data_IF_422707796774
#
_entry.id   IF_422707796774
#
_cell.length_a   1.000
_cell.length_b   1.000
_cell.length_c   1.000
_cell.angle_alpha   90.00
_cell.angle_beta   90.00
_cell.angle_gamma   90.00
#
_symmetry.space_group_name_H-M   'P 1'
#
loop_
_entity.id
_entity.type
_entity.pdbx_description
1 polymer ?
#
# COMPACT_ATOMS: atom_id res chain seq x y z
N UNK A 1 -19.76 3.81 24.88
CA UNK A 1 -18.19 3.36 25.23
C UNK A 1 -17.19 4.70 24.20
N UNK A 2 -16.88 5.79 24.59
CA UNK A 2 -16.41 6.03 25.32
C UNK A 2 -14.76 6.77 25.25
N UNK A 3 -14.41 8.14 25.65
CA UNK A 3 -13.39 9.16 25.51
C UNK A 3 -13.16 9.55 24.06
N UNK A 4 -13.10 10.56 23.68
CA UNK A 4 -13.02 11.63 24.36
C UNK A 4 -11.21 12.24 24.44
N UNK A 5 -10.86 13.17 23.28
CA UNK A 5 -10.14 14.01 23.58
C UNK A 5 -9.87 15.51 22.75
N UNK A 6 -10.09 16.82 23.48
CA UNK A 6 -10.69 17.82 23.08
C UNK A 6 -9.56 18.66 22.48
N UNK A 7 -9.65 19.40 21.52
CA UNK A 7 -8.76 20.57 21.45
C UNK A 7 -9.35 22.08 21.65
N UNK A 8 -8.59 22.64 21.93
CA UNK A 8 -9.45 24.07 22.88
C UNK A 8 -9.75 24.95 22.02
N UNK A 9 -10.43 25.78 22.62
CA UNK A 9 -11.50 27.14 21.73
C UNK A 9 -9.62 28.15 21.95
N UNK A 10 -9.33 28.25 20.59
CA UNK A 10 -8.70 29.25 20.70
C UNK A 10 -9.52 30.08 19.80
N UNK A 11 -9.74 31.38 20.85
CA UNK A 11 -9.95 32.99 20.23
C UNK A 11 -9.25 33.45 19.35
N UNK A 12 -9.71 33.59 18.53
CA UNK A 12 -8.53 33.99 17.68
C UNK A 12 -9.48 35.55 16.70
N UNK A 13 -8.35 36.79 17.39
CA UNK A 13 -8.82 38.20 17.06
C UNK A 13 -9.46 38.39 15.45
N UNK A 14 -10.46 38.32 15.10
CA UNK A 14 -11.59 39.02 14.30
C UNK A 14 -10.86 40.39 13.85
N UNK A 15 -9.84 40.34 12.94
CA UNK A 15 -9.26 41.60 12.99
C UNK A 15 -10.25 41.87 11.36
N UNK A 16 -10.91 42.80 11.69
CA UNK A 16 -11.81 43.41 10.18
C UNK A 16 -11.13 43.44 9.18
N UNK A 17 -10.84 42.93 7.94
CA UNK A 17 -10.00 43.07 7.35
C UNK A 17 -11.11 43.73 6.17
N UNK A 18 -10.62 45.27 5.99
CA UNK A 18 -11.51 46.18 4.90
C UNK A 18 -11.59 45.99 3.68
N UNK A 19 -12.74 44.96 3.48
CA UNK A 19 -13.46 44.60 1.59
C UNK A 19 -13.03 45.82 1.24
N UNK A 20 -12.30 46.49 0.54
CA UNK A 20 -11.93 46.83 -0.35
C UNK A 20 -12.70 46.57 -1.98
N UNK A 21 -14.09 47.42 -2.53
CA UNK A 21 -14.65 47.00 -3.80
C UNK A 21 -14.27 46.51 -4.68
N UNK A 22 -14.23 45.19 -4.74
CA UNK A 22 -13.49 44.50 -6.27
C UNK A 22 -14.02 44.99 -7.59
N UNK A 23 -12.67 45.54 -8.25
CA UNK A 23 -13.73 45.88 -9.90
C UNK A 23 -14.07 44.86 -10.76
N UNK A 24 -15.00 45.48 -11.18
CA UNK A 24 -15.71 44.49 -12.25
C UNK A 24 -14.77 43.78 -13.36
N UNK A 25 -13.94 44.12 -13.17
CA UNK A 25 -12.90 43.43 -14.39
C UNK A 25 -11.84 42.27 -13.76
N UNK A 26 -11.83 42.28 -12.41
CA UNK A 26 -10.91 41.47 -11.69
C UNK A 26 -11.77 40.25 -11.83
N UNK A 27 -13.12 40.18 -11.67
CA UNK A 27 -13.94 39.05 -11.26
C UNK A 27 -14.15 38.33 -12.79
N UNK A 28 -14.04 39.28 -13.77
CA UNK A 28 -14.32 38.66 -14.93
C UNK A 28 -12.97 37.40 -15.26
N UNK A 29 -12.14 37.79 -15.17
CA UNK A 29 -10.69 37.25 -15.07
C UNK A 29 -10.47 35.72 -14.29
N UNK A 30 -10.72 36.08 -12.84
CA UNK A 30 -11.25 35.01 -11.57
C UNK A 30 -12.38 33.91 -12.36
N UNK A 31 -13.38 34.31 -12.77
CA UNK A 31 -14.51 33.72 -13.41
C UNK A 31 -13.55 32.28 -14.55
N UNK A 32 -12.35 33.13 -15.60
CA UNK A 32 -12.51 32.42 -16.99
C UNK A 32 -11.38 31.76 -15.60
N UNK A 33 -10.42 31.71 -15.09
CA UNK A 33 -9.72 30.96 -14.09
C UNK A 33 -10.03 29.63 -13.74
N UNK A 34 -11.26 29.67 -12.98
CA UNK A 34 -12.05 28.54 -12.47
C UNK A 34 -12.93 27.95 -13.92
N UNK A 35 -13.20 28.59 -15.06
CA UNK A 35 -13.53 27.56 -16.25
C UNK A 35 -12.54 27.30 -16.53
N UNK A 36 -11.51 27.37 -17.05
CA UNK A 36 -10.43 26.86 -17.54
C UNK A 36 -10.62 25.47 -16.62
N UNK A 37 -10.51 25.45 -15.39
CA UNK A 37 -9.80 24.50 -14.16
C UNK A 37 -10.62 23.32 -14.29
N UNK A 38 -12.24 24.14 -13.96
CA UNK A 38 -13.45 22.92 -14.51
C UNK A 38 -13.13 22.04 -16.05
N UNK A 39 -12.66 22.81 -16.62
CA UNK A 39 -12.58 22.44 -18.11
C UNK A 39 -11.21 21.23 -18.24
N UNK A 40 -10.63 21.72 -17.42
CA UNK A 40 -8.78 20.67 -17.30
C UNK A 40 -9.75 19.22 -16.21
N UNK A 41 -10.04 19.90 -15.75
CA UNK A 41 -10.59 18.53 -14.60
C UNK A 41 -12.03 17.83 -15.55
N UNK A 42 -12.62 18.44 -16.32
CA UNK A 42 -13.11 17.53 -17.26
C UNK A 42 -13.16 16.43 -18.00
N UNK A 43 -11.66 17.17 -18.48
CA UNK A 43 -10.72 16.57 -19.40
C UNK A 43 -10.08 15.44 -18.77
N UNK A 44 -9.39 15.62 -17.33
CA UNK A 44 -8.73 14.87 -16.78
C UNK A 44 -9.73 13.64 -17.03
N UNK A 45 -11.01 13.82 -15.81
CA UNK A 45 -12.08 12.38 -15.80
C UNK A 45 -12.13 12.22 -16.86
N UNK A 46 -12.96 12.82 -18.42
CA UNK A 46 -12.99 11.88 -18.99
C UNK A 46 -11.50 11.19 -19.98
N UNK A 47 -10.58 11.70 -19.80
CA UNK A 47 -9.05 10.64 -20.16
C UNK A 47 -8.74 9.72 -19.27
N UNK A 48 -9.42 9.48 -17.88
CA UNK A 48 -8.75 8.86 -16.85
C UNK A 48 -10.23 7.63 -16.90
N UNK A 49 -11.16 7.79 -17.51
CA UNK A 49 -12.41 6.82 -17.91
C UNK A 49 -12.96 6.72 -19.79
N UNK A 50 -11.85 7.30 -20.32
CA UNK A 50 -11.46 7.00 -21.53
C UNK A 50 -11.07 5.32 -21.73
N UNK A 51 -12.26 4.76 -22.55
CA UNK A 51 -11.78 3.49 -22.93
C UNK A 51 -10.76 2.98 -24.53
N UNK A 52 -9.80 2.55 -23.71
CA UNK A 52 -8.20 2.35 -24.87
C UNK A 52 -9.12 1.56 -25.88
N UNK A 53 -8.96 1.59 -27.30
CA UNK A 53 -9.38 1.05 -28.04
C UNK A 53 -7.78 -0.28 -28.13
N UNK A 54 -9.15 -1.66 -28.06
CA UNK A 54 -7.85 -2.53 -28.17
C UNK A 54 -7.51 -2.85 -29.57
N UNK A 55 -5.77 -2.93 -29.25
CA UNK A 55 -5.25 -3.63 -30.46
C UNK A 55 -5.59 -4.66 -31.21
N UNK A 56 -6.37 -4.76 -32.27
CA UNK A 56 -5.95 -6.18 -33.04
C UNK A 56 -4.81 -7.32 -33.63
N UNK A 57 -4.77 -8.07 -32.98
CA UNK A 57 -3.95 -9.16 -33.22
C UNK A 57 -3.31 -9.08 -34.86
N UNK A 58 -1.86 -9.04 -35.14
CA UNK A 58 -1.57 -8.70 -36.81
C UNK A 58 -1.85 -10.06 -37.64
N UNK A 59 -2.62 -10.39 -38.24
CA UNK A 59 -2.85 -11.29 -39.08
C UNK A 59 -1.74 -12.08 -39.53
N UNK A 60 -1.74 -13.12 -39.57
CA UNK A 60 -0.69 -13.99 -40.42
C UNK A 60 -0.34 -13.38 -42.00
N UNK A 61 0.59 -13.64 -42.29
CA UNK A 61 1.50 -13.48 -43.41
C UNK A 61 0.93 -14.29 -44.58
N UNK A 62 0.82 -14.13 -45.79
CA UNK A 62 0.27 -14.97 -46.69
C UNK A 62 1.60 -16.48 -46.97
N UNK A 63 0.73 -17.84 -46.66
CA UNK A 63 1.88 -18.38 -46.72
C UNK A 63 2.37 -19.37 -45.81
N UNK A 64 1.82 -18.49 -44.61
CA UNK A 64 2.27 -19.12 -43.15
C UNK A 64 1.00 -19.88 -42.36
N UNK A 65 1.94 -21.25 -41.71
CA UNK A 65 0.90 -22.30 -40.98
C UNK A 65 0.13 -21.70 -40.02
N UNK A 66 -1.15 -22.19 -39.26
CA UNK A 66 -1.67 -21.80 -38.03
C UNK A 66 -1.02 -22.10 -36.92
N UNK A 67 0.12 -21.67 -36.17
CA UNK A 67 0.78 -22.67 -35.13
C UNK A 67 -0.25 -23.08 -34.25
N UNK A 68 -0.61 -24.05 -33.07
CA UNK A 68 -1.21 -24.46 -32.43
C UNK A 68 -0.84 -23.21 -31.00
N UNK A 69 -1.54 -22.62 -30.33
CA UNK A 69 -1.38 -21.73 -28.85
C UNK A 69 -0.93 -22.83 -27.94
N UNK A 70 -0.54 -21.79 -26.99
CA UNK A 70 -0.04 -22.40 -25.60
C UNK A 70 -1.29 -23.49 -24.74
N UNK A 71 -2.29 -22.81 -25.35
CA UNK A 71 -3.25 -22.91 -24.16
C UNK A 71 -3.54 -24.24 -24.75
N UNK A 72 -4.04 -24.79 -26.44
CA UNK A 72 -4.19 -25.56 -26.82
C UNK A 72 -3.35 -26.62 -26.80
N UNK A 73 -1.56 -26.47 -26.62
CA UNK A 73 -0.51 -27.61 -26.84
C UNK A 73 -0.37 -27.97 -24.98
N UNK A 74 -0.86 -27.33 -24.38
CA UNK A 74 -0.69 -27.89 -22.93
C UNK A 74 -1.83 -28.00 -22.19
N UNK A 75 -3.44 -27.51 -22.75
CA UNK A 75 -4.77 -28.21 -22.16
C UNK A 75 -4.70 -28.37 -20.50
N UNK A 76 -4.22 -26.91 -19.82
CA UNK A 76 -4.11 -26.83 -18.46
C UNK A 76 -5.85 -26.24 -18.11
N UNK A 77 -6.91 -25.89 -18.41
CA UNK A 77 -8.39 -25.47 -18.45
C UNK A 77 -8.04 -24.25 -17.49
N UNK A 78 -8.77 -24.46 -16.90
CA UNK A 78 -9.76 -23.03 -15.23
C UNK A 78 -8.67 -23.86 -14.18
N UNK A 79 -7.58 -23.51 -14.45
CA UNK A 79 -6.55 -23.88 -12.96
C UNK A 79 -6.28 -22.89 -12.41
N UNK A 80 -6.44 -22.53 -10.61
CA UNK A 80 -6.41 -21.48 -9.87
C UNK A 80 -5.26 -21.13 -10.12
N UNK A 81 -4.97 -19.58 -9.74
CA UNK A 81 -3.46 -19.37 -9.69
C UNK A 81 -2.63 -19.56 -8.19
N UNK A 82 -1.85 -20.01 -8.91
CA UNK A 82 -0.57 -20.82 -7.92
C UNK A 82 0.53 -20.09 -7.40
N UNK A 83 1.02 -19.37 -6.08
CA UNK A 83 1.80 -18.82 -5.94
C UNK A 83 3.53 -19.37 -6.35
N UNK A 84 4.20 -18.41 -7.05
CA UNK A 84 5.53 -18.99 -7.69
C UNK A 84 6.65 -19.77 -6.11
N UNK A 85 6.61 -19.70 -5.15
CA UNK A 85 6.84 -20.12 -3.90
C UNK A 85 6.36 -22.30 -4.06
N UNK A 86 4.96 -21.76 -4.15
CA UNK A 86 4.30 -23.44 -4.64
C UNK A 86 5.24 -24.47 -5.78
N UNK A 87 5.50 -23.27 -6.70
CA UNK A 87 6.28 -24.09 -7.42
C UNK A 87 7.41 -24.88 -7.51
N UNK A 88 8.05 -24.31 -6.45
CA UNK A 88 9.54 -25.16 -6.41
C UNK A 88 9.49 -25.61 -5.21
N UNK A 89 9.25 -26.87 -4.52
CA UNK A 89 9.36 -27.39 -3.09
C UNK A 89 10.28 -27.03 -2.40
N UNK A 90 11.71 -27.06 -2.52
CA UNK A 90 12.88 -26.38 -1.39
C UNK A 90 12.59 -24.72 -1.15
N UNK A 91 12.26 -24.27 -2.44
CA UNK A 91 11.95 -22.70 -1.86
C UNK A 91 10.81 -22.54 -0.60
N UNK A 92 9.57 -23.06 -1.20
CA UNK A 92 8.74 -23.39 -0.09
C UNK A 92 9.25 -23.56 1.32
N UNK A 93 9.82 -24.76 1.36
CA UNK A 93 10.27 -25.17 2.54
C UNK A 93 11.36 -24.14 3.31
N UNK A 94 12.35 -23.78 2.93
CA UNK A 94 13.06 -22.42 3.08
C UNK A 94 12.05 -21.58 3.46
N UNK A 95 11.41 -20.59 2.59
CA UNK A 95 10.45 -20.11 3.65
C UNK A 95 9.77 -19.92 4.46
N UNK A 96 9.08 -21.60 4.90
CA UNK A 96 8.41 -22.32 5.51
C UNK A 96 9.62 -21.85 7.05
N UNK A 97 10.52 -22.41 6.70
CA UNK A 97 11.64 -22.55 8.23
C UNK A 97 12.00 -20.73 8.36
N UNK A 98 12.01 -20.44 7.44
CA UNK A 98 12.87 -18.77 7.61
C UNK A 98 11.40 -18.02 8.49
N UNK A 99 10.34 -18.05 8.37
CA UNK A 99 9.16 -17.67 8.42
C UNK A 99 8.76 -18.26 10.25
N UNK A 100 8.81 -20.00 10.31
CA UNK A 100 9.15 -20.21 11.49
C UNK A 100 10.11 -20.15 12.85
N UNK A 101 11.72 -19.54 12.25
CA UNK A 101 12.44 -19.08 12.93
C UNK A 101 11.70 -17.74 14.00
N UNK A 102 11.68 -16.73 12.72
CA UNK A 102 10.64 -14.94 13.01
C UNK A 102 9.33 -15.76 14.04
N UNK A 103 8.55 -16.60 13.73
CA UNK A 103 7.75 -17.05 14.93
C UNK A 103 8.01 -17.17 16.46
N UNK A 104 8.99 -17.98 16.54
CA UNK A 104 9.75 -18.50 17.32
C UNK A 104 10.71 -17.45 18.10
N UNK A 105 10.97 -16.36 17.42
CA UNK A 105 11.78 -15.57 18.36
C UNK A 105 10.55 -13.95 18.94
N UNK A 106 9.38 -14.44 18.13
CA UNK A 106 8.38 -13.83 18.71
C UNK A 106 7.70 -14.70 20.05
N UNK A 107 7.59 -15.88 20.09
CA UNK A 107 6.93 -16.24 21.02
C UNK A 107 7.72 -16.69 21.88
N UNK A 108 9.28 -17.08 22.26
CA UNK A 108 10.17 -17.21 23.16
C UNK A 108 11.59 -16.74 23.08
N UNK A 109 12.50 -15.88 24.04
CA UNK A 109 13.31 -15.44 23.72
C UNK A 109 14.66 -16.08 23.55
N UNK A 110 15.56 -15.94 23.07
CA UNK A 110 16.28 -16.84 22.21
C UNK A 110 17.22 -16.81 23.22
N UNK A 111 18.20 -17.86 23.46
CA UNK A 111 19.57 -17.54 23.99
C UNK A 111 20.43 -16.49 23.60
N UNK A 112 20.93 -15.78 24.75
CA UNK A 112 22.03 -14.54 24.32
C UNK A 112 23.22 -15.11 24.33
N UNK A 113 24.13 -14.55 22.98
CA UNK A 113 25.30 -15.48 23.06
C UNK A 113 26.27 -13.86 22.39
N UNK A 114 27.13 -13.49 23.47
CA UNK A 114 27.97 -12.87 23.72
C UNK A 114 27.67 -11.49 24.75
N UNK A 115 27.21 -11.59 26.03
CA UNK A 115 26.49 -10.65 26.72
C UNK A 115 27.73 -11.10 27.71
N UNK A 116 28.87 -11.97 27.74
CA UNK A 116 29.61 -12.79 28.18
C UNK A 116 31.19 -11.41 28.69
N UNK A 117 31.25 -11.16 27.90
CA UNK A 117 32.18 -9.15 27.52
C UNK A 117 31.73 -8.58 28.47
N UNK A 118 30.87 -7.93 27.66
CA UNK A 118 30.32 -6.56 27.86
C UNK A 118 28.79 -6.42 27.79
N UNK A 119 28.10 -5.65 29.23
CA UNK A 119 26.42 -5.99 28.77
C UNK A 119 25.95 -4.65 28.47
N UNK A 120 25.58 -4.59 27.43
CA UNK A 120 25.17 -3.28 27.09
C UNK A 120 23.57 -2.70 27.23
N UNK A 121 23.02 -3.16 27.99
CA UNK A 121 21.53 -3.06 28.57
C UNK A 121 20.58 -3.63 27.74
N UNK A 122 19.36 -3.77 28.42
CA UNK A 122 18.03 -3.90 27.72
C UNK A 122 17.84 -2.43 26.36
N UNK A 123 17.74 -3.01 25.30
CA UNK A 123 17.39 -2.13 24.21
C UNK A 123 16.26 -2.30 24.04
N UNK A 124 15.42 -3.34 24.63
CA UNK A 124 13.81 -2.75 24.42
C UNK A 124 12.95 -2.37 25.02
N UNK A 125 13.75 -2.26 26.48
CA UNK A 125 13.78 -1.37 27.49
C UNK A 125 12.35 -2.49 28.73
N UNK A 126 12.84 -2.60 29.68
CA UNK A 126 12.46 -3.06 30.92
C UNK A 126 11.06 -2.80 30.75
N UNK A 127 10.08 -3.70 31.18
CA UNK A 127 8.18 -2.93 31.52
C UNK A 127 8.78 -4.35 33.42
N UNK A 128 8.27 -3.08 34.16
CA UNK A 128 8.46 -3.62 35.70
C UNK A 128 6.80 -3.81 35.77
N UNK A 129 5.62 -3.81 35.05
CA UNK A 129 4.73 -4.78 35.02
C UNK A 129 4.50 -5.95 35.13
N UNK A 130 5.45 -6.66 34.44
CA UNK A 130 5.34 -8.12 34.00
C UNK A 130 6.14 -9.53 34.36
N UNK A 131 5.53 -9.57 35.11
CA UNK A 131 5.96 -11.25 35.95
C UNK A 131 5.67 -12.11 34.34
N UNK A 132 7.37 -12.70 34.20
CA UNK A 132 7.02 -14.10 33.18
C UNK A 132 7.71 -15.37 33.96
N UNK A 133 6.92 -15.21 35.36
CA UNK A 133 7.98 -16.99 35.99
C UNK A 133 6.97 -18.19 36.22
N UNK A 134 7.23 -19.33 36.04
CA UNK A 134 6.34 -20.07 35.96
C UNK A 134 6.15 -20.62 36.94
N UNK A 135 4.88 -20.61 38.10
CA UNK A 135 3.97 -20.83 39.24
C UNK A 135 4.02 -22.57 39.51
N UNK A 136 4.80 -22.97 40.65
CA UNK A 136 4.95 -24.42 40.99
C UNK A 136 3.71 -24.65 41.77
N UNK A 137 2.30 -25.17 41.51
CA UNK A 137 1.03 -25.52 41.69
C UNK A 137 1.48 -27.02 42.44
#
# INVERSE_FOLDING_TARGET
KGKGKGKEKSQGNRAEEKVTPRTPVEEIDFMQLIMQEKERQRKAKADKYRVKKRKRDEGLEEGEKRGATYQIIKNRGLTPHKSKMNRNPRVKKREQYRRALLRRKGQVRAVREGEADDYGGEKSGINARVSRSRRLG
#
